data_IF_431400664761
#
_entry.id   IF_431400664761
#
_cell.length_a   1.000
_cell.length_b   1.000
_cell.length_c   1.000
_cell.angle_alpha   90.00
_cell.angle_beta   90.00
_cell.angle_gamma   90.00
#
_symmetry.space_group_name_H-M   'P 1'
#
loop_
_entity.id
_entity.type
_entity.pdbx_description
1 polymer ?
#
# COMPACT_ATOMS: atom_id res chain seq x y z
N UNK A 1 -7.96 -8.43 12.21
CA UNK A 1 -7.90 -9.27 10.99
C UNK A 1 -6.57 -9.86 10.81
N UNK A 2 -6.75 -10.43 9.94
CA UNK A 2 -5.37 -11.73 10.09
C UNK A 2 -5.27 -11.88 8.37
N UNK A 3 -4.17 -11.73 7.98
CA UNK A 3 -3.83 -12.50 6.55
C UNK A 3 -2.42 -13.78 6.56
N UNK A 4 -2.37 -13.71 5.55
CA UNK A 4 -1.16 -14.56 5.19
C UNK A 4 -0.88 -15.28 3.65
N UNK A 5 0.38 -14.65 3.61
CA UNK A 5 0.83 -15.33 2.34
C UNK A 5 2.04 -16.40 1.97
N UNK A 6 1.85 -16.33 1.03
CA UNK A 6 3.27 -17.19 0.48
C UNK A 6 4.53 -16.55 0.04
N UNK A 7 5.42 -16.13 0.65
CA UNK A 7 6.14 -15.19 0.05
C UNK A 7 7.78 -16.27 -0.94
N UNK A 8 8.48 -15.30 -1.63
CA UNK A 8 9.49 -15.69 -1.88
C UNK A 8 10.62 -14.26 -1.32
N UNK A 9 10.62 -13.88 -0.90
CA UNK A 9 11.49 -13.02 -0.29
C UNK A 9 12.94 -13.51 0.60
N UNK A 10 14.16 -13.32 -0.05
CA UNK A 10 15.32 -14.06 0.81
C UNK A 10 15.07 -15.16 1.04
N UNK A 11 14.82 -15.78 2.68
CA UNK A 11 14.96 -17.42 2.92
C UNK A 11 13.48 -17.75 3.68
N UNK A 12 12.32 -16.51 3.13
CA UNK A 12 11.65 -16.39 3.97
C UNK A 12 10.23 -16.87 3.00
N UNK A 13 9.23 -17.85 3.41
CA UNK A 13 8.62 -18.60 2.82
C UNK A 13 6.78 -18.15 3.32
N UNK A 14 6.68 -18.25 4.49
CA UNK A 14 5.33 -17.19 5.13
C UNK A 14 5.43 -16.08 5.24
N UNK A 15 4.30 -15.14 4.79
CA UNK A 15 4.09 -13.93 5.92
C UNK A 15 2.93 -14.20 6.61
N UNK A 16 3.15 -13.74 7.63
CA UNK A 16 1.69 -13.77 8.56
C UNK A 16 1.81 -12.06 9.32
N UNK A 17 0.18 -11.67 9.19
CA UNK A 17 0.16 -10.94 9.77
C UNK A 17 -0.90 -10.65 10.23
N UNK A 18 -0.59 -9.85 11.54
CA UNK A 18 -1.97 -9.57 12.49
C UNK A 18 -2.47 -8.26 12.84
N UNK A 19 -3.76 -7.75 12.46
CA UNK A 19 -3.94 -6.22 12.77
C UNK A 19 -5.02 -5.83 13.31
N UNK A 20 -5.02 -4.91 14.19
CA UNK A 20 -6.48 -4.25 14.39
C UNK A 20 -6.24 -3.14 14.63
N UNK A 21 -7.95 -2.52 14.40
CA UNK A 21 -7.98 -1.11 13.95
C UNK A 21 -9.22 -0.55 13.92
N UNK A 22 -9.43 0.95 14.02
CA UNK A 22 -10.61 1.28 14.19
C UNK A 22 -11.18 1.93 12.83
N UNK A 23 -11.61 1.66 11.77
CA UNK A 23 -12.09 2.66 10.83
C UNK A 23 -13.60 3.47 11.29
N UNK A 24 -13.42 4.75 10.62
CA UNK A 24 -14.89 5.57 11.15
C UNK A 24 -15.01 7.00 9.87
N UNK A 25 -16.14 7.73 10.35
CA UNK A 25 -15.98 8.76 9.87
C UNK A 25 -16.40 10.18 10.22
N UNK A 26 -15.84 11.06 10.49
CA UNK A 26 -16.59 11.68 10.76
C UNK A 26 -16.22 13.43 10.49
N UNK A 27 -16.87 14.46 10.08
CA UNK A 27 -17.46 15.66 9.69
C UNK A 27 -17.09 15.78 7.84
N UNK A 28 -17.35 14.07 7.24
CA UNK A 28 -17.00 14.16 5.74
C UNK A 28 -15.67 13.58 5.64
N UNK A 29 -14.64 13.12 6.63
CA UNK A 29 -13.48 12.65 6.67
C UNK A 29 -13.69 11.45 6.93
N UNK A 30 -13.48 10.34 6.02
CA UNK A 30 -12.67 9.04 6.62
C UNK A 30 -11.68 8.55 6.88
N UNK A 31 -11.75 8.11 8.17
CA UNK A 31 -10.74 7.76 8.89
C UNK A 31 -10.39 6.37 9.45
N UNK A 32 -8.64 5.66 9.44
CA UNK A 32 -8.84 4.55 9.85
C UNK A 32 -7.28 4.66 10.43
N UNK A 33 -7.44 4.07 11.72
CA UNK A 33 -6.11 3.82 12.42
C UNK A 33 -5.74 2.42 12.80
N UNK A 34 -4.32 2.25 13.06
CA UNK A 34 -3.82 0.62 13.58
C UNK A 34 -2.86 0.33 14.06
N UNK A 35 -2.93 -0.56 13.69
CA UNK A 35 -1.60 -1.27 14.25
C UNK A 35 -1.37 -2.79 13.54
N UNK A 36 -0.31 -3.06 12.95
CA UNK A 36 -0.37 -4.47 12.66
C UNK A 36 1.15 -5.00 12.90
N UNK A 37 1.06 -5.94 13.01
CA UNK A 37 2.56 -7.15 13.27
C UNK A 37 2.58 -8.21 12.00
N UNK A 38 3.60 -8.24 11.55
CA UNK A 38 4.42 -8.65 10.44
C UNK A 38 4.93 -9.62 10.87
N UNK A 39 4.44 -10.82 10.80
CA UNK A 39 5.91 -12.35 11.20
C UNK A 39 6.21 -13.04 10.00
N UNK A 40 7.60 -13.63 9.86
CA UNK A 40 7.88 -13.84 9.13
C UNK A 40 8.07 -15.67 9.82
N UNK A 41 7.20 -16.99 10.06
CA UNK A 41 7.48 -17.93 10.69
C UNK A 41 9.01 -18.46 10.23
N UNK A 42 10.11 -18.87 11.15
CA UNK A 42 11.31 -19.39 11.14
C UNK A 42 12.41 -18.15 10.10
N UNK A 43 11.87 -17.35 10.01
CA UNK A 43 12.83 -15.79 9.71
C UNK A 43 13.19 -15.26 10.61
N UNK A 44 13.76 -13.60 10.05
CA UNK A 44 14.41 -13.02 10.97
C UNK A 44 14.30 -11.61 11.23
N UNK A 45 13.31 -11.36 10.01
CA UNK A 45 12.07 -10.32 9.50
C UNK A 45 11.01 -9.50 10.05
N UNK A 46 10.57 -10.28 11.24
CA UNK A 46 10.06 -9.31 11.92
C UNK A 46 9.31 -8.17 12.25
N UNK A 47 8.59 -7.34 12.06
CA UNK A 47 8.66 -6.03 12.52
C UNK A 47 6.88 -5.65 12.98
N UNK A 48 6.67 -4.20 13.55
CA UNK A 48 5.02 -3.77 13.67
C UNK A 48 5.09 -2.88 12.94
N UNK A 49 4.03 -2.22 12.54
CA UNK A 49 3.79 -0.48 12.07
C UNK A 49 2.48 -0.52 12.92
N UNK A 50 2.53 1.10 12.65
CA UNK A 50 1.39 2.06 13.35
C UNK A 50 0.91 2.59 12.33
N UNK A 51 -0.61 2.90 11.80
CA UNK A 51 -0.77 3.61 11.17
C UNK A 51 -2.00 4.37 11.10
N UNK A 52 -2.05 5.32 9.79
CA UNK A 52 -2.90 6.59 9.96
C UNK A 52 -3.57 7.07 8.18
N UNK A 53 -4.30 6.35 8.08
CA UNK A 53 -5.59 6.70 7.09
C UNK A 53 -6.08 7.79 6.96
N UNK A 54 -6.48 8.53 6.17
CA UNK A 54 -7.51 10.03 5.96
C UNK A 54 -7.47 9.54 4.81
N UNK A 55 -9.16 10.00 4.30
CA UNK A 55 -9.56 10.29 3.01
C UNK A 55 -11.04 11.58 3.39
N UNK A 56 -10.53 12.28 2.67
CA UNK A 56 -11.52 13.95 2.19
C UNK A 56 -11.62 14.22 0.48
N UNK A 57 -12.78 13.96 0.41
CA UNK A 57 -12.97 13.96 -1.11
C UNK A 57 -12.43 13.65 -2.04
N UNK A 58 -12.12 11.95 -2.25
CA UNK A 58 -10.88 11.24 -2.96
C UNK A 58 -9.61 11.85 -2.76
N UNK A 59 -9.63 12.55 -2.17
CA UNK A 59 -7.65 12.59 -1.42
C UNK A 59 -7.35 11.70 -0.26
N UNK A 60 -6.78 10.84 -0.80
CA UNK A 60 -6.29 9.86 0.50
C UNK A 60 -5.07 10.50 1.40
N UNK A 61 -4.63 10.12 2.29
CA UNK A 61 -3.40 10.80 3.09
C UNK A 61 -2.93 9.06 4.12
N UNK A 62 -1.78 8.74 3.86
CA UNK A 62 -1.59 7.74 4.62
C UNK A 62 -0.25 7.72 5.42
N UNK A 63 -0.22 7.48 6.31
CA UNK A 63 1.28 7.60 7.32
C UNK A 63 1.27 6.55 8.16
N UNK A 64 2.19 5.76 8.15
CA UNK A 64 2.62 4.49 8.68
C UNK A 64 3.96 4.49 9.67
N UNK A 65 4.36 4.43 11.17
CA UNK A 65 5.46 4.42 11.56
C UNK A 65 5.63 3.05 12.11
N UNK A 66 6.81 2.58 11.01
CA UNK A 66 7.23 1.07 11.62
C UNK A 66 9.29 1.01 12.44
N UNK A 67 9.03 -0.11 12.75
CA UNK A 67 10.27 -0.17 13.09
C UNK A 67 11.53 -0.86 12.64
N UNK A 68 11.48 -1.33 11.51
CA UNK A 68 12.60 -1.43 10.47
C UNK A 68 12.65 -1.00 9.26
N UNK A 69 11.40 -0.48 8.82
CA UNK A 69 10.97 0.60 7.41
C UNK A 69 11.36 1.86 7.58
N UNK A 70 11.25 2.06 8.79
CA UNK A 70 11.36 3.47 8.90
C UNK A 70 9.79 4.36 8.65
N UNK A 71 9.45 5.86 8.87
CA UNK A 71 8.07 6.45 8.33
C UNK A 71 7.84 6.18 7.07
N UNK A 72 6.59 5.77 7.00
CA UNK A 72 6.39 5.92 5.54
C UNK A 72 4.84 6.95 5.66
N UNK A 73 4.71 7.79 3.73
CA UNK A 73 3.89 8.81 4.01
C UNK A 73 3.40 8.66 2.63
N UNK A 74 2.22 8.34 2.16
CA UNK A 74 1.71 8.58 0.95
C UNK A 74 -0.08 9.73 0.82
N UNK A 75 0.79 10.26 -0.05
CA UNK A 75 -0.99 11.08 -0.89
C UNK A 75 -1.32 10.11 -2.13
N UNK A 76 -2.41 10.00 -2.16
CA UNK A 76 -3.44 9.61 -3.39
C UNK A 76 -4.74 10.50 -4.02
N UNK A 77 -5.00 10.29 -5.24
CA UNK A 77 -5.71 11.01 -5.39
C UNK A 77 -6.80 9.91 -6.29
N UNK A 78 -8.25 9.78 -6.60
CA UNK A 78 -8.70 8.88 -7.29
C UNK A 78 -9.68 9.98 -8.11
N UNK A 79 -9.84 9.59 -9.26
CA UNK A 79 -10.39 10.50 -10.43
C UNK A 79 -11.33 9.76 -11.12
N UNK A 80 -12.81 9.88 -11.66
CA UNK A 80 -13.58 9.11 -12.22
C UNK A 80 -13.03 9.45 -14.03
N UNK A 81 -12.68 8.92 -14.63
CA UNK A 81 -12.08 8.62 -16.23
C UNK A 81 -13.19 7.78 -16.78
N UNK A 82 -13.98 8.18 -17.97
CA UNK A 82 -14.79 7.58 -18.39
C UNK A 82 -15.84 6.48 -18.57
N UNK A 83 -15.78 5.79 -18.54
CA UNK A 83 -16.41 4.40 -17.89
C UNK A 83 -15.75 3.53 -16.12
N UNK A 84 -14.74 4.15 -16.08
CA UNK A 84 -13.58 3.45 -14.99
C UNK A 84 -13.00 4.93 -13.70
N UNK A 85 -12.30 4.14 -13.17
CA UNK A 85 -11.30 5.49 -12.17
C UNK A 85 -10.08 5.08 -12.39
N UNK A 86 -9.18 6.59 -12.61
CA UNK A 86 -7.56 6.46 -12.22
C UNK A 86 -7.58 6.80 -11.23
N UNK A 87 -6.82 5.98 -10.45
CA UNK A 87 -5.95 6.43 -9.03
C UNK A 87 -4.45 6.79 -8.94
N UNK A 88 -4.17 7.54 -8.56
CA UNK A 88 -2.61 7.82 -8.49
C UNK A 88 -1.87 7.98 -6.87
N UNK A 89 -1.14 7.48 -6.71
CA UNK A 89 -0.17 7.70 -5.62
C UNK A 89 1.21 8.30 -5.38
N UNK A 90 1.45 8.51 -4.76
CA UNK A 90 3.26 8.87 -4.31
C UNK A 90 3.30 9.08 -2.99
N UNK A 91 4.38 8.20 -2.93
CA UNK A 91 4.70 7.89 -1.13
C UNK A 91 6.13 7.96 -1.36
N UNK A 92 6.64 7.82 -0.07
CA UNK A 92 7.92 8.78 0.42
C UNK A 92 8.28 7.43 1.47
N UNK A 93 9.66 6.88 1.67
CA UNK A 93 10.08 5.77 3.00
C UNK A 93 11.22 6.61 3.41
N UNK A 94 10.82 7.01 4.33
CA UNK A 94 12.01 7.90 5.03
C UNK A 94 13.80 7.73 4.53
N UNK A 95 13.95 6.20 4.94
CA UNK A 95 15.38 5.70 5.07
C UNK A 95 15.41 4.80 3.06
N UNK A 96 13.91 5.31 2.53
CA UNK A 96 14.06 3.61 1.73
C UNK A 96 14.33 4.05 0.18
N UNK A 97 13.22 5.09 0.07
CA UNK A 97 12.91 6.05 -1.41
C UNK A 97 12.00 6.08 -1.55
N UNK A 98 11.44 6.47 -2.77
CA UNK A 98 9.55 6.90 -3.75
C UNK A 98 9.29 5.91 -4.17
N UNK A 99 8.01 5.40 -4.19
CA UNK A 99 6.90 5.07 -5.02
C UNK A 99 6.13 5.93 -5.42
N UNK A 100 6.09 5.75 -6.89
CA UNK A 100 4.59 6.24 -7.94
C UNK A 100 3.82 4.82 -7.90
N UNK A 101 2.69 5.26 -8.28
CA UNK A 101 1.48 4.37 -8.77
C UNK A 101 0.28 5.13 -9.65
N UNK A 102 0.33 4.56 -10.99
CA UNK A 102 -1.13 4.96 -11.31
C UNK A 102 -2.00 4.03 -12.11
N UNK A 103 -3.03 3.72 -11.18
CA UNK A 103 -3.79 2.22 -12.07
C UNK A 103 -5.30 3.21 -12.63
N UNK A 104 -5.57 2.38 -13.56
CA UNK A 104 -7.25 2.49 -14.01
C UNK A 104 -7.74 1.33 -13.93
N UNK A 105 -8.96 1.58 -13.41
CA UNK A 105 -9.47 0.76 -12.64
C UNK A 105 -10.84 0.37 -13.47
N UNK A 106 -11.40 -0.52 -14.37
CA UNK A 106 -12.74 -0.60 -14.62
C UNK A 106 -13.46 -1.91 -13.93
N UNK A 107 -14.51 -1.82 -13.45
CA UNK A 107 -15.74 -2.58 -13.07
C UNK A 107 -16.09 -3.11 -14.33
N UNK A 108 -16.35 -4.85 -14.46
CA UNK A 108 -16.92 -5.89 -14.95
C UNK A 108 -17.64 -7.01 -14.17
N UNK A 109 -19.02 -6.41 -13.94
CA UNK A 109 -20.06 -7.37 -13.82
C UNK A 109 -19.21 -7.49 -11.88
N UNK A 110 -18.68 -8.13 -11.16
CA UNK A 110 -18.65 -8.58 -10.26
C UNK A 110 -17.20 -8.24 -9.42
N UNK A 111 -16.43 -8.03 -10.77
CA UNK A 111 -14.97 -8.08 -11.01
C UNK A 111 -14.26 -6.41 -10.87
N UNK A 112 -13.16 -6.12 -10.30
CA UNK A 112 -12.59 -4.76 -11.24
C UNK A 112 -11.35 -5.18 -11.56
N UNK A 113 -11.01 -4.98 -12.95
CA UNK A 113 -9.95 -4.80 -13.83
C UNK A 113 -8.97 -3.91 -13.38
N UNK A 114 -7.74 -3.68 -13.34
CA UNK A 114 -6.64 -2.76 -12.96
C UNK A 114 -5.79 -2.93 -14.49
N UNK A 115 -5.17 -2.07 -15.08
CA UNK A 115 -4.38 -1.64 -15.68
C UNK A 115 -3.18 -0.61 -15.09
N UNK A 116 -2.17 -1.11 -14.52
CA UNK A 116 -1.28 -0.31 -13.21
C UNK A 116 -0.10 0.29 -14.15
N UNK A 117 0.58 0.80 -13.49
CA UNK A 117 1.99 1.12 -13.38
C UNK A 117 2.99 1.83 -12.51
N UNK A 118 3.61 0.78 -11.38
CA UNK A 118 4.46 0.78 -10.55
C UNK A 118 5.60 1.56 -11.10
N UNK A 119 6.16 2.51 -9.76
CA UNK A 119 7.60 3.09 -10.27
C UNK A 119 8.13 3.34 -8.85
N UNK A 120 9.18 2.79 -8.28
CA UNK A 120 10.26 2.62 -6.83
C UNK A 120 11.55 3.26 -7.12
N UNK A 121 11.45 4.46 -7.15
CA UNK A 121 13.39 4.93 -6.60
C UNK A 121 13.84 5.04 -5.44
N UNK A 122 15.22 4.06 -5.44
CA UNK A 122 15.73 4.50 -4.34
C UNK A 122 16.34 5.36 -4.13
N UNK A 123 16.57 5.89 -2.84
CA UNK A 123 17.39 6.81 -2.33
C UNK A 123 19.04 7.06 -2.82
N UNK A 124 19.17 6.09 -2.39
CA UNK A 124 20.99 6.07 -2.70
C UNK A 124 21.70 4.96 -3.44
N UNK A 125 20.81 4.28 -3.83
CA UNK A 125 20.95 3.43 -5.06
C UNK A 125 20.03 2.70 -5.87
N UNK A 126 20.72 3.68 -7.47
CA UNK A 126 19.43 3.46 -8.23
C UNK A 126 19.85 2.15 -9.12
N UNK A 127 20.55 1.19 -8.70
CA UNK A 127 20.36 -0.69 -8.87
C UNK A 127 19.88 -0.77 -8.53
N UNK A 128 18.61 -0.39 -7.36
CA UNK A 128 17.32 -0.95 -7.04
C UNK A 128 16.03 -0.39 -7.39
N UNK A 129 16.21 0.82 -8.01
CA UNK A 129 14.90 1.42 -8.96
C UNK A 129 14.72 0.17 -9.87
N UNK A 130 12.85 0.21 -9.39
CA UNK A 130 12.21 -0.65 -10.26
C UNK A 130 10.72 -0.19 -10.98
N UNK A 131 10.78 -0.42 -12.31
CA UNK A 131 9.37 0.22 -12.74
C UNK A 131 8.62 -1.38 -13.53
N UNK A 132 6.81 -1.22 -13.22
CA UNK A 132 6.31 -2.18 -13.55
C UNK A 132 5.21 -2.06 -14.49
N UNK A 133 4.60 -2.25 -15.42
CA UNK A 133 3.42 -2.61 -15.71
C UNK A 133 2.51 -3.90 -15.49
N UNK A 134 1.62 -3.66 -14.82
CA UNK A 134 0.76 -4.92 -14.37
C UNK A 134 -0.72 -4.64 -14.37
N UNK A 135 -1.45 -6.14 -14.65
CA UNK A 135 -2.56 -6.39 -14.97
C UNK A 135 -3.01 -6.93 -13.25
N UNK A 136 -4.56 -6.27 -12.87
CA UNK A 136 -4.87 -7.18 -11.58
C UNK A 136 -6.12 -7.93 -12.01
N UNK A 137 -6.91 -8.34 -11.37
CA UNK A 137 -8.30 -8.68 -11.67
C UNK A 137 -8.76 -8.78 -9.37
N UNK A 138 -9.58 -8.47 -9.37
CA UNK A 138 -10.21 -8.18 -7.87
C UNK A 138 -11.56 -8.54 -7.79
N UNK A 139 -11.78 -8.83 -7.08
CA UNK A 139 -13.72 -9.23 -6.44
C UNK A 139 -14.07 -8.95 -5.68
#
# INVERSE_FOLDING_TARGET
GTFAAATNFGNETMELDYYVGYAGEAGGISYDIGHAEISYPGGTGDFAETYLGLDLMGIGLFFAEGDELGDYMEVSYGLEWGPGTVDLSYGDYEDSGTNILVGYNLDVGDYTLTLGYADYQHETDITKDEDTVFISISM
#
